data_IF_023193273404
#
_entry.id   IF_023193273404
#
_cell.length_a   1.000
_cell.length_b   1.000
_cell.length_c   1.000
_cell.angle_alpha   90.00
_cell.angle_beta   90.00
_cell.angle_gamma   90.00
#
_symmetry.space_group_name_H-M   'P 1'
#
loop_
_entity.id
_entity.type
_entity.pdbx_description
1 polymer ?
#
# COMPACT_ATOMS: atom_id res chain seq x y z
N UNK A 1 -13.32 13.26 11.58
CA UNK A 1 -13.12 11.93 11.32
C UNK A 1 -13.48 12.33 9.43
N UNK A 2 -11.98 12.09 8.83
CA UNK A 2 -12.38 12.37 7.47
C UNK A 2 -12.50 10.97 6.76
N UNK A 3 -13.75 10.85 6.08
CA UNK A 3 -14.30 9.90 5.67
C UNK A 3 -13.15 9.45 4.27
N UNK A 4 -12.67 8.35 4.48
CA UNK A 4 -11.12 8.15 3.35
C UNK A 4 -12.28 7.47 2.20
N UNK A 5 -12.57 8.46 1.28
CA UNK A 5 -13.10 7.66 -0.06
C UNK A 5 -11.99 6.40 -0.64
N UNK A 6 -12.73 5.35 -0.71
CA UNK A 6 -12.89 3.82 -1.49
C UNK A 6 -12.76 4.30 -2.62
N UNK A 7 -11.85 3.84 -3.50
CA UNK A 7 -11.93 4.03 -5.17
C UNK A 7 -11.80 2.43 -5.40
N UNK A 8 -13.08 2.62 -6.22
CA UNK A 8 -12.38 1.40 -7.31
C UNK A 8 -11.38 1.11 -7.49
N UNK A 9 -11.17 -0.60 -7.57
CA UNK A 9 -9.87 -0.73 -8.44
C UNK A 9 -9.75 -1.02 -9.50
N UNK A 10 -9.54 0.36 -10.22
CA UNK A 10 -9.45 0.22 -11.74
C UNK A 10 -8.37 0.04 -12.27
N UNK A 11 -6.99 -0.08 -12.01
CA UNK A 11 -5.47 -0.52 -12.40
C UNK A 11 -5.57 -1.83 -12.21
N UNK A 12 -6.29 -3.06 -11.83
CA UNK A 12 -6.99 -3.92 -12.56
C UNK A 12 -6.94 -3.93 -13.89
N UNK A 13 -7.89 -3.34 -14.56
CA UNK A 13 -7.60 -3.52 -15.80
C UNK A 13 -6.44 -3.40 -17.00
N UNK A 14 -5.44 -2.97 -16.36
CA UNK A 14 -4.53 -3.11 -16.85
C UNK A 14 -3.29 -3.75 -16.66
N UNK A 15 -4.03 -5.53 -16.24
CA UNK A 15 -2.95 -6.55 -16.18
C UNK A 15 -3.54 -7.55 -16.81
N UNK A 16 -2.82 -8.68 -17.35
CA UNK A 16 -3.08 -9.05 -18.30
C UNK A 16 -3.95 -10.03 -18.09
N UNK A 17 -5.30 -10.73 -18.58
CA UNK A 17 -6.26 -11.70 -18.34
C UNK A 17 -6.02 -12.46 -17.36
N UNK A 18 -4.69 -12.95 -17.73
CA UNK A 18 -4.64 -14.49 -16.72
C UNK A 18 -4.50 -13.66 -15.16
N UNK A 19 -3.07 -12.39 -15.41
CA UNK A 19 -3.48 -12.46 -13.63
C UNK A 19 -4.53 -11.93 -12.99
N UNK A 20 -5.11 -10.98 -13.79
CA UNK A 20 -6.78 -10.71 -13.50
C UNK A 20 -7.43 -11.87 -13.14
N UNK A 21 -7.85 -12.88 -13.22
CA UNK A 21 -8.53 -13.88 -13.20
C UNK A 21 -7.95 -14.86 -11.98
N UNK A 22 -6.48 -14.90 -11.98
CA UNK A 22 -6.07 -15.16 -10.72
C UNK A 22 -5.60 -14.77 -9.33
N UNK A 23 -6.26 -12.82 -9.14
CA UNK A 23 -6.26 -12.44 -8.11
C UNK A 23 -7.58 -11.94 -7.91
N UNK A 24 -8.47 -12.13 -9.05
CA UNK A 24 -9.94 -12.62 -8.42
C UNK A 24 -10.11 -14.09 -7.58
N UNK A 25 -9.70 -15.23 -8.36
CA UNK A 25 -9.48 -15.94 -7.71
C UNK A 25 -8.80 -15.79 -5.93
N UNK A 26 -7.47 -15.11 -6.27
CA UNK A 26 -7.46 -15.35 -4.77
C UNK A 26 -7.78 -14.31 -3.91
N UNK A 27 -8.89 -12.81 -3.95
CA UNK A 27 -9.83 -12.51 -3.45
C UNK A 27 -11.11 -13.05 -3.15
N UNK A 28 -11.54 -14.08 -4.13
CA UNK A 28 -12.69 -14.49 -4.23
C UNK A 28 -12.66 -15.76 -2.51
N UNK A 29 -11.35 -16.05 -2.29
CA UNK A 29 -10.79 -17.33 -1.61
C UNK A 29 -11.15 -16.96 -0.15
N UNK A 30 -10.52 -15.35 0.23
CA UNK A 30 -9.99 -14.72 1.06
C UNK A 30 -11.60 -14.27 1.76
N UNK A 31 -12.45 -13.70 0.26
CA UNK A 31 -14.09 -14.09 1.01
C UNK A 31 -14.56 -14.94 1.72
N UNK A 32 -13.89 -15.68 0.91
CA UNK A 32 -14.97 -17.35 1.65
C UNK A 32 -14.26 -17.54 3.13
N UNK A 33 -13.44 -16.93 3.59
CA UNK A 33 -13.20 -17.02 4.74
C UNK A 33 -13.63 -16.22 5.65
N UNK A 34 -14.45 -15.47 5.49
CA UNK A 34 -15.36 -14.15 5.79
C UNK A 34 -13.73 -13.08 6.00
N UNK A 35 -12.60 -12.73 5.16
CA UNK A 35 -11.98 -11.81 4.85
C UNK A 35 -12.15 -10.91 4.02
N UNK A 36 -13.21 -9.48 4.27
CA UNK A 36 -13.50 -8.68 3.15
C UNK A 36 -12.48 -7.63 2.61
N UNK A 37 -11.21 -7.58 3.71
CA UNK A 37 -10.49 -6.18 3.91
C UNK A 37 -9.26 -6.91 4.20
N UNK A 38 -8.11 -6.46 3.64
CA UNK A 38 -6.40 -6.95 3.44
C UNK A 38 -5.75 -5.34 3.73
N UNK A 39 -4.86 -5.19 4.91
CA UNK A 39 -4.02 -4.23 4.95
C UNK A 39 -2.85 -4.98 4.58
N UNK A 40 -1.99 -4.42 3.99
CA UNK A 40 -0.82 -4.19 3.96
C UNK A 40 0.64 -3.23 4.09
N UNK A 41 1.17 -3.28 4.73
CA UNK A 41 2.26 -2.42 5.37
C UNK A 41 3.64 -2.85 4.72
N UNK A 42 4.01 -1.83 4.33
CA UNK A 42 5.50 -1.84 3.10
C UNK A 42 6.60 -1.34 3.84
N UNK A 43 7.36 -2.43 4.32
CA UNK A 43 8.57 -1.24 4.88
C UNK A 43 10.18 -1.79 4.25
N UNK A 44 11.14 -1.02 4.52
CA UNK A 44 12.25 -1.39 3.95
C UNK A 44 13.14 -0.37 4.15
N UNK A 45 14.76 -0.41 3.58
CA UNK A 45 15.41 0.90 3.61
C UNK A 45 15.19 2.16 2.42
N UNK A 46 15.56 3.26 2.15
CA UNK A 46 15.08 3.71 1.37
C UNK A 46 15.36 3.55 -0.28
N UNK A 47 15.14 3.62 -1.19
CA UNK A 47 15.37 3.02 -2.66
C UNK A 47 15.57 2.04 -2.91
N UNK A 48 15.10 1.12 -2.56
CA UNK A 48 14.45 -0.30 -2.38
C UNK A 48 13.36 -0.60 -3.63
N UNK A 49 12.74 0.58 -3.40
CA UNK A 49 11.38 0.27 -4.74
C UNK A 49 9.50 -0.15 -3.88
N UNK A 50 9.91 0.16 -2.44
CA UNK A 50 8.55 0.15 -1.80
C UNK A 50 7.29 0.73 -2.76
N UNK A 51 7.50 1.81 -3.15
CA UNK A 51 6.84 2.84 -4.22
C UNK A 51 6.44 2.26 -5.42
N UNK A 52 7.46 1.98 -6.01
CA UNK A 52 7.20 0.90 -7.24
C UNK A 52 6.36 -0.16 -7.59
N UNK A 53 6.66 -0.84 -6.19
CA UNK A 53 6.15 -2.18 -6.31
C UNK A 53 4.59 -2.04 -5.79
N UNK A 54 4.11 -0.98 -4.68
CA UNK A 54 2.45 -0.26 -4.76
C UNK A 54 2.46 -0.25 -6.11
N UNK A 55 2.95 0.91 -6.42
CA UNK A 55 2.02 1.07 -7.74
C UNK A 55 2.13 -0.16 -8.86
N UNK A 56 2.76 -1.13 -8.80
CA UNK A 56 2.81 -2.23 -9.61
C UNK A 56 1.61 -3.34 -9.04
N UNK A 57 1.57 -2.82 -7.85
CA UNK A 57 -0.02 -4.23 -7.35
C UNK A 57 -0.75 -3.26 -7.49
N UNK A 58 -1.27 -2.41 -7.53
CA UNK A 58 -2.24 -1.38 -7.92
C UNK A 58 -2.86 -1.28 -9.44
N UNK A 59 -1.94 -1.43 -10.00
CA UNK A 59 -1.44 -1.28 -11.67
C UNK A 59 -1.99 0.56 -12.18
N UNK A 60 -1.66 0.87 -11.02
CA UNK A 60 -1.88 2.62 -11.26
C UNK A 60 -0.59 3.55 -10.32
N UNK A 61 -0.06 4.76 -10.67
CA UNK A 61 0.58 5.59 -10.18
C UNK A 61 -0.10 6.14 -9.28
N UNK A 62 -0.06 5.61 -7.81
CA UNK A 62 -0.34 6.55 -6.51
C UNK A 62 0.30 6.80 -5.43
N UNK A 63 1.59 6.25 -5.37
CA UNK A 63 2.72 7.09 -5.01
C UNK A 63 4.10 7.91 -5.58
N UNK A 64 4.36 8.36 -5.03
CA UNK A 64 5.82 9.81 -6.08
C UNK A 64 6.81 8.17 -5.95
N UNK A 65 7.22 8.33 -7.20
CA UNK A 65 8.86 7.87 -7.31
C UNK A 65 9.96 8.82 -7.58
N UNK A 66 10.92 8.74 -6.95
CA UNK A 66 12.11 9.18 -7.81
C UNK A 66 13.30 8.73 -7.56
N UNK A 67 14.32 8.39 -8.47
CA UNK A 67 15.51 7.87 -8.28
C UNK A 67 16.66 8.68 -7.43
N UNK A 68 16.44 9.91 -7.61
CA UNK A 68 17.37 11.32 -7.23
C UNK A 68 16.85 12.27 -5.67
N UNK A 69 15.36 11.98 -5.38
CA UNK A 69 14.85 12.75 -4.23
C UNK A 69 14.87 11.82 -3.51
N UNK A 70 15.16 12.54 -2.07
CA UNK A 70 15.04 11.36 -0.70
C UNK A 70 13.54 11.23 -0.43
N UNK A 71 12.77 9.84 0.22
CA UNK A 71 11.67 9.57 0.01
C UNK A 71 11.43 10.75 0.70
N UNK A 72 9.90 11.18 0.50
CA UNK A 72 9.14 12.04 1.71
C UNK A 72 8.58 11.07 3.12
N UNK A 73 8.67 12.01 4.32
CA UNK A 73 8.65 11.06 5.25
C UNK A 73 7.29 10.88 5.85
N UNK A 74 6.23 10.96 4.65
CA UNK A 74 5.27 10.35 5.05
C UNK A 74 4.81 9.25 4.25
N UNK A 75 4.08 8.42 5.36
CA UNK A 75 3.26 7.11 4.99
C UNK A 75 2.20 7.56 4.46
N UNK A 76 1.83 7.14 3.00
CA UNK A 76 0.79 7.09 2.11
C UNK A 76 -0.20 5.67 2.27
N UNK A 77 -1.24 5.81 2.72
CA UNK A 77 -2.41 4.68 2.70
C UNK A 77 -3.00 5.28 1.59
N UNK A 78 -2.96 3.92 0.72
CA UNK A 78 -4.22 3.50 -0.47
C UNK A 78 -5.10 2.74 -0.52
N UNK A 79 -6.42 2.96 -0.52
CA UNK A 79 -7.45 2.53 -0.26
C UNK A 79 -8.13 1.78 -1.63
N UNK A 80 -8.12 1.15 -1.90
CA UNK A 80 -8.64 0.47 -3.16
C UNK A 80 -9.99 -0.71 -2.87
N UNK A 81 -11.16 -0.56 -3.81
CA UNK A 81 -11.93 -1.59 -3.67
C UNK A 81 -12.48 -2.14 -5.08
N UNK A 82 -13.01 -3.46 -4.72
CA UNK A 82 -13.45 -4.63 -5.98
C UNK A 82 -14.12 -5.32 -5.79
N UNK A 83 -14.93 -6.37 -6.36
CA UNK A 83 -15.81 -7.30 -5.85
C UNK A 83 -16.31 -6.93 -4.45
N UNK A 84 -16.27 -6.50 -3.48
CA UNK A 84 -16.53 -6.39 -2.21
C UNK A 84 -15.47 -6.31 -0.95
N UNK A 85 -14.62 -6.62 -1.65
CA UNK A 85 -13.61 -7.24 -1.26
C UNK A 85 -12.63 -5.70 -0.90
N UNK A 86 -11.75 -5.18 -0.06
CA UNK A 86 -11.22 -3.39 0.30
C UNK A 86 -9.42 -4.14 0.49
N UNK A 87 -8.79 -3.71 -0.74
CA UNK A 87 -7.13 -3.45 -0.36
C UNK A 87 -6.86 -2.45 0.32
N UNK A 88 -6.04 -2.30 1.06
CA UNK A 88 -5.46 -1.15 1.72
C UNK A 88 -3.80 -1.21 1.81
N UNK A 89 -2.80 0.02 1.12
CA UNK A 89 -1.75 -0.71 1.21
C UNK A 89 -1.25 0.83 1.63
N UNK A 90 -0.34 0.00 2.77
CA UNK A 90 0.68 1.30 3.34
C UNK A 90 2.08 1.45 3.17
N UNK A 91 1.97 2.62 2.03
CA UNK A 91 3.33 2.59 1.92
C UNK A 91 4.27 3.68 2.58
N UNK A 92 5.45 3.31 3.02
CA UNK A 92 6.14 4.04 3.84
C UNK A 92 7.71 4.69 3.56
N UNK A 93 8.01 5.71 4.39
CA UNK A 93 9.66 5.99 4.38
C UNK A 93 10.49 4.98 4.81
N UNK A 94 12.26 5.25 3.78
CA UNK A 94 12.87 4.14 4.35
C UNK A 94 13.31 4.32 5.55
N UNK A 95 13.35 3.06 6.27
CA UNK A 95 13.78 3.06 7.46
C UNK A 95 15.18 3.06 7.92
N UNK A 96 15.89 2.95 7.11
CA UNK A 96 17.37 3.68 6.74
C UNK A 96 17.92 4.67 6.28
N UNK A 97 18.60 5.76 7.24
CA UNK A 97 18.86 6.97 6.39
C UNK A 97 20.67 7.00 7.04
N UNK A 98 21.42 7.35 5.95
CA UNK A 98 22.89 7.69 6.92
C UNK A 98 23.55 6.25 7.02
N UNK A 99 23.51 5.06 6.75
CA UNK A 99 24.08 3.83 7.25
C UNK A 99 23.20 3.77 9.04
N UNK A 100 22.35 4.63 9.61
CA UNK A 100 21.23 4.55 11.22
C UNK A 100 20.10 4.18 10.95
N UNK A 101 19.29 3.83 11.73
CA UNK A 101 17.67 3.32 11.62
C UNK A 101 17.51 5.14 11.54
N UNK A 102 16.63 5.50 11.13
CA UNK A 102 15.75 6.70 11.26
C UNK A 102 14.81 6.20 12.20
N UNK A 103 14.94 7.02 13.02
CA UNK A 103 13.53 6.94 14.60
C UNK A 103 12.50 7.58 14.45
N UNK A 104 13.39 8.55 13.33
CA UNK A 104 11.43 9.61 12.81
C UNK A 104 10.63 8.61 11.70
N UNK A 105 10.93 7.87 11.22
CA UNK A 105 10.52 7.07 9.99
C UNK A 105 9.54 6.51 11.08
N UNK A 106 10.34 5.61 12.02
CA UNK A 106 9.82 4.38 12.51
C UNK A 106 8.19 5.22 13.63
N UNK A 107 8.41 6.89 14.00
CA UNK A 107 7.93 7.53 15.03
C UNK A 107 6.52 7.35 13.64
N UNK A 108 6.95 8.24 13.06
CA UNK A 108 5.28 8.47 11.87
C UNK A 108 4.97 7.02 11.09
N UNK A 109 5.59 5.87 10.79
CA UNK A 109 4.80 5.15 10.53
C UNK A 109 3.91 4.39 11.57
N UNK A 110 4.73 4.22 13.07
CA UNK A 110 3.29 3.80 14.12
C UNK A 110 2.61 5.23 14.18
N UNK A 111 2.84 6.39 14.00
CA UNK A 111 1.29 7.12 13.95
C UNK A 111 0.32 7.01 12.70
N UNK A 112 1.11 6.34 12.15
CA UNK A 112 -0.05 6.29 11.39
C UNK A 112 -1.00 4.86 11.28
N UNK A 113 -0.06 4.10 11.81
CA UNK A 113 -1.07 2.89 12.11
C UNK A 113 -1.87 3.11 13.37
N UNK A 114 -1.29 3.71 14.45
CA UNK A 114 -3.02 3.77 15.53
C UNK A 114 -3.50 4.88 14.57
N UNK A 115 -3.85 5.90 13.39
CA UNK A 115 -4.71 7.13 12.87
C UNK A 115 -5.55 5.92 12.41
N UNK A 116 -5.09 4.75 11.33
CA UNK A 116 -5.53 4.10 10.39
C UNK A 116 -6.24 2.96 10.65
N UNK A 117 -5.80 1.91 11.97
CA UNK A 117 -6.07 0.99 12.38
C UNK A 117 -6.50 0.55 13.68
N UNK A 118 -5.97 1.71 14.75
CA UNK A 118 -6.46 1.53 15.98
C UNK A 118 -5.27 0.51 16.43
N UNK A 119 -4.01 0.41 16.31
CA UNK A 119 -3.32 -0.38 17.04
C UNK A 119 -2.14 0.09 17.83
#
# INVERSE_FOLDING_TARGET
>A
MTAQVTREWAGIQQFPAATQNKLHEMLGKLKQENVSTLTILVMGKGGVGKSSTVNSILGERVASVSAFQSEGLRPIMCSRTRAGFTLNIIDTPGLVEGGYVNEQAIEIIKRCLDTHLGA
#
